data_IF_309734566311
#
_entry.id   IF_309734566311
#
_cell.length_a   1.000
_cell.length_b   1.000
_cell.length_c   1.000
_cell.angle_alpha   90.00
_cell.angle_beta   90.00
_cell.angle_gamma   90.00
#
_symmetry.space_group_name_H-M   'P 1'
#
loop_
_entity.id
_entity.type
_entity.pdbx_description
1 polymer ?
#
# COMPACT_ATOMS: atom_id res chain seq x y z
N UNK A 1 51.18 39.44 17.78
CA UNK A 1 50.31 40.11 19.26
C UNK A 1 48.82 39.68 18.37
N UNK A 2 48.32 38.78 18.86
CA UNK A 2 46.56 39.25 18.32
C UNK A 2 45.88 38.34 19.93
N UNK A 3 45.06 39.56 20.02
CA UNK A 3 43.81 39.59 21.15
C UNK A 3 42.82 38.71 20.73
N UNK A 4 42.91 37.48 21.69
CA UNK A 4 41.44 36.39 21.90
C UNK A 4 40.34 37.22 22.62
N UNK A 5 39.38 37.58 22.02
CA UNK A 5 37.88 38.14 22.34
C UNK A 5 37.22 36.53 22.94
N UNK A 6 36.91 36.55 23.93
CA UNK A 6 36.30 35.90 25.57
C UNK A 6 34.79 36.29 25.07
N UNK A 7 34.06 35.19 24.59
CA UNK A 7 32.90 35.40 24.10
C UNK A 7 31.95 35.07 25.26
N UNK A 8 31.08 35.77 26.01
CA UNK A 8 30.36 34.53 27.21
C UNK A 8 29.16 33.93 26.92
N UNK A 9 29.52 32.80 27.33
CA UNK A 9 28.09 32.43 26.98
C UNK A 9 26.88 32.44 27.76
N UNK A 10 25.74 33.38 27.96
CA UNK A 10 25.00 33.28 29.07
C UNK A 10 23.88 32.30 28.93
N UNK A 11 23.70 30.75 30.22
CA UNK A 11 23.00 29.82 29.96
C UNK A 11 21.54 30.31 30.26
N UNK A 12 20.72 30.01 29.51
CA UNK A 12 19.17 30.23 30.20
C UNK A 12 18.87 29.35 30.60
N UNK A 13 18.54 28.97 31.74
CA UNK A 13 17.95 28.12 32.86
C UNK A 13 16.17 28.00 32.47
N UNK A 14 15.81 27.11 31.85
CA UNK A 14 14.55 26.86 31.76
C UNK A 14 13.68 25.83 32.79
N UNK A 15 13.06 26.70 33.41
CA UNK A 15 12.21 26.04 34.77
C UNK A 15 11.00 25.40 33.79
N UNK A 16 11.15 23.99 33.88
CA UNK A 16 9.99 23.10 34.14
C UNK A 16 9.53 22.72 34.92
N UNK A 17 8.07 23.37 34.83
CA UNK A 17 7.13 23.52 35.83
C UNK A 17 6.51 21.92 35.41
N UNK A 18 6.06 21.37 36.54
CA UNK A 18 5.67 19.86 36.44
C UNK A 18 4.42 19.93 36.86
N UNK A 19 3.07 20.50 35.62
CA UNK A 19 1.60 20.33 35.71
C UNK A 19 1.24 18.49 35.86
N UNK A 20 1.15 18.18 37.70
CA UNK A 20 0.29 17.40 38.26
C UNK A 20 -1.49 17.31 37.55
N UNK A 21 -1.71 16.82 36.22
CA UNK A 21 -2.74 16.42 36.10
C UNK A 21 -3.25 14.70 37.15
N UNK A 22 -3.94 15.28 38.05
CA UNK A 22 -5.25 14.09 38.57
C UNK A 22 -5.98 14.09 37.55
N UNK A 23 -5.93 12.61 36.67
CA UNK A 23 -7.08 11.97 35.96
C UNK A 23 -7.66 11.37 36.75
N UNK A 24 -8.89 11.57 37.39
CA UNK A 24 -9.83 10.83 38.36
C UNK A 24 -10.33 9.35 37.48
N UNK A 25 -10.11 7.93 38.15
CA UNK A 25 -10.55 6.91 37.55
C UNK A 25 -11.88 7.09 37.85
N UNK A 26 -13.12 7.40 36.78
CA UNK A 26 -14.23 6.85 36.78
C UNK A 26 -14.06 5.49 36.10
N UNK A 27 -14.85 3.92 37.04
CA UNK A 27 -14.41 2.62 36.47
C UNK A 27 -16.23 3.19 36.46
N UNK A 28 -16.03 3.00 35.15
CA UNK A 28 -17.78 2.73 34.38
C UNK A 28 -17.67 1.58 33.95
N UNK A 29 -18.13 0.48 33.64
CA UNK A 29 -18.66 -0.53 33.35
C UNK A 29 -19.35 -0.25 31.75
N UNK A 30 -18.34 -0.01 30.84
CA UNK A 30 -18.86 0.30 29.81
C UNK A 30 -18.14 -0.50 29.04
N UNK A 31 -19.10 -1.29 28.16
CA UNK A 31 -18.21 -2.54 27.47
C UNK A 31 -17.50 -1.71 25.92
N UNK A 32 -16.32 -1.98 26.10
CA UNK A 32 -15.25 -1.10 24.84
C UNK A 32 -15.87 -1.78 23.63
N UNK A 33 -16.55 -0.94 23.02
CA UNK A 33 -16.74 -0.98 21.93
C UNK A 33 -15.55 -0.62 21.02
N UNK A 34 -14.34 -0.96 20.77
CA UNK A 34 -13.69 -1.02 19.79
C UNK A 34 -14.16 -1.03 18.42
N UNK A 35 -14.43 0.42 17.96
CA UNK A 35 -14.26 0.66 16.87
C UNK A 35 -13.19 0.39 16.08
N UNK A 36 -13.01 -0.90 15.60
CA UNK A 36 -11.56 -0.39 14.94
C UNK A 36 -11.85 -0.26 13.46
N UNK A 37 -11.83 1.48 13.11
CA UNK A 37 -12.01 2.23 12.38
C UNK A 37 -11.12 1.59 11.35
N UNK A 38 -11.06 0.55 10.55
CA UNK A 38 -10.60 0.21 9.16
C UNK A 38 -10.28 1.63 8.36
N UNK A 39 -9.08 1.89 8.55
CA UNK A 39 -8.90 2.97 7.68
C UNK A 39 -9.06 2.62 6.44
N UNK A 40 -9.75 3.01 5.54
CA UNK A 40 -9.47 3.02 3.81
C UNK A 40 -7.84 2.75 3.45
N UNK A 41 -7.38 3.32 4.10
CA UNK A 41 -5.81 3.38 3.28
C UNK A 41 -4.79 3.07 4.42
N UNK A 42 -4.74 2.62 5.36
CA UNK A 42 -4.08 1.95 6.31
C UNK A 42 -2.68 2.05 6.06
N UNK A 43 -1.83 1.76 5.10
CA UNK A 43 -0.55 1.74 4.65
C UNK A 43 -0.17 2.35 3.26
N UNK A 44 1.15 2.93 2.89
CA UNK A 44 1.43 3.90 2.43
C UNK A 44 2.82 3.70 1.75
N UNK A 45 3.35 3.57 0.28
CA UNK A 45 4.99 3.45 0.16
C UNK A 45 5.55 5.04 0.43
N UNK A 46 6.81 4.91 0.82
CA UNK A 46 7.27 6.26 1.62
C UNK A 46 7.33 6.85 -0.13
N UNK A 47 7.82 8.47 0.42
CA UNK A 47 8.62 9.20 -1.03
C UNK A 47 9.18 8.47 -2.58
N UNK A 48 9.18 6.95 -2.08
CA UNK A 48 9.92 6.45 -3.32
C UNK A 48 8.89 5.68 -4.23
N UNK A 49 8.19 5.98 -5.33
CA UNK A 49 7.10 5.16 -5.96
C UNK A 49 7.83 3.53 -6.56
N UNK A 50 6.58 2.87 -6.09
CA UNK A 50 7.17 1.18 -6.27
C UNK A 50 7.68 1.17 -7.60
N UNK A 51 8.69 0.16 -8.23
CA UNK A 51 8.61 0.08 -9.52
C UNK A 51 8.05 -1.77 -9.91
N UNK A 52 7.15 -1.80 -10.96
CA UNK A 52 6.30 -3.01 -11.29
C UNK A 52 7.27 -4.16 -12.17
N UNK A 53 6.99 -5.40 -11.88
CA UNK A 53 7.69 -5.90 -12.15
C UNK A 53 6.84 -6.83 -12.85
N UNK A 54 7.15 -7.43 -13.76
CA UNK A 54 6.32 -8.47 -14.74
C UNK A 54 6.83 -10.12 -14.65
N UNK A 55 6.85 -10.51 -13.27
CA UNK A 55 7.22 -11.91 -13.39
C UNK A 55 6.75 -12.78 -13.65
N UNK A 56 5.08 -12.77 -13.86
CA UNK A 56 3.81 -13.92 -14.47
C UNK A 56 4.43 -14.39 -15.65
N UNK A 57 5.35 -14.04 -16.70
CA UNK A 57 5.38 -14.47 -17.90
C UNK A 57 5.18 -13.83 -19.18
N UNK A 58 5.37 -13.99 -20.29
CA UNK A 58 5.12 -13.45 -21.34
C UNK A 58 3.73 -13.26 -22.16
N UNK A 59 2.89 -14.07 -21.42
CA UNK A 59 0.96 -14.43 -21.74
C UNK A 59 0.84 -12.79 -20.73
N UNK A 60 1.39 -12.24 -20.22
CA UNK A 60 0.23 -11.22 -19.35
C UNK A 60 -0.06 -9.45 -20.43
N UNK A 61 -0.77 -9.41 -20.44
CA UNK A 61 -0.72 -8.16 -21.30
C UNK A 61 -0.33 -6.45 -20.59
N UNK A 62 0.95 -6.26 -21.18
CA UNK A 62 1.31 -5.07 -20.89
C UNK A 62 0.10 -4.34 -21.32
N UNK A 63 -0.65 -3.93 -22.04
CA UNK A 63 -1.25 -2.57 -22.42
C UNK A 63 -1.98 -2.46 -21.18
N UNK A 64 -2.79 -3.56 -20.78
CA UNK A 64 -3.78 -3.72 -19.70
C UNK A 64 -2.93 -2.93 -18.40
N UNK A 65 -2.03 -3.58 -18.37
CA UNK A 65 -0.92 -3.23 -16.66
C UNK A 65 -0.84 -1.49 -17.24
N UNK A 66 -0.23 -0.96 -18.38
CA UNK A 66 -0.40 0.32 -18.37
C UNK A 66 -1.57 1.05 -17.95
N UNK A 67 -2.55 0.69 -18.79
CA UNK A 67 -3.93 0.99 -18.04
C UNK A 67 -4.37 0.93 -16.92
N UNK A 68 -4.14 0.16 -16.08
CA UNK A 68 -4.19 -0.08 -14.59
C UNK A 68 -3.31 1.10 -14.06
N UNK A 69 -1.98 1.21 -14.30
CA UNK A 69 -1.07 2.00 -13.91
C UNK A 69 -1.21 3.17 -14.46
N UNK A 70 -2.24 3.34 -15.28
CA UNK A 70 -2.45 5.15 -15.41
C UNK A 70 -3.41 5.72 -15.17
N UNK A 71 -4.77 4.53 -14.66
CA UNK A 71 -6.02 4.69 -14.08
C UNK A 71 -5.54 5.37 -12.59
N UNK A 72 -4.18 4.80 -11.89
CA UNK A 72 -3.99 5.42 -10.80
C UNK A 72 -3.14 6.11 -10.59
N UNK A 73 -1.99 6.71 -11.19
CA UNK A 73 -1.67 7.77 -12.10
C UNK A 73 -1.90 9.08 -11.97
N UNK A 74 -3.32 9.18 -12.38
CA UNK A 74 -4.22 9.98 -12.76
C UNK A 74 -5.34 10.63 -11.67
N UNK A 75 -4.85 9.71 -10.10
CA UNK A 75 -5.38 9.75 -9.19
C UNK A 75 -4.14 10.35 -7.85
N UNK A 76 -2.84 10.72 -8.20
CA UNK A 76 -1.78 10.93 -7.73
C UNK A 76 -1.48 9.80 -6.90
N UNK A 77 -1.07 8.72 -7.56
CA UNK A 77 -0.29 7.30 -7.25
C UNK A 77 0.53 7.45 -7.81
N UNK A 78 1.85 7.34 -7.84
CA UNK A 78 3.35 7.11 -8.46
C UNK A 78 3.61 6.11 -8.75
N UNK A 79 3.99 5.18 -9.59
CA UNK A 79 4.96 4.29 -10.39
C UNK A 79 5.87 4.53 -10.57
N UNK A 80 7.33 4.40 -10.09
CA UNK A 80 8.18 4.87 -10.56
C UNK A 80 8.83 4.16 -12.12
N UNK A 81 8.48 2.96 -12.51
CA UNK A 81 8.98 2.07 -13.32
C UNK A 81 8.41 0.84 -13.76
N UNK A 82 7.69 0.15 -14.84
CA UNK A 82 7.39 -0.58 -15.06
C UNK A 82 7.98 -1.28 -15.91
N UNK A 83 8.27 -2.77 -15.88
CA UNK A 83 9.76 -3.51 -16.00
C UNK A 83 8.50 -5.08 -16.99
N UNK A 84 8.21 -5.05 -17.94
CA UNK A 84 7.27 -6.25 -18.85
C UNK A 84 7.97 -7.31 -18.57
N UNK A 85 9.31 -7.42 -19.46
CA UNK A 85 10.74 -8.42 -19.17
C UNK A 85 11.72 -8.73 -18.52
N UNK A 86 11.42 -8.63 -17.08
CA UNK A 86 12.61 -8.29 -16.11
C UNK A 86 13.29 -9.82 -16.23
N UNK A 87 14.62 -9.84 -16.35
CA UNK A 87 15.35 -10.70 -16.29
C UNK A 87 14.96 -11.67 -15.14
N UNK A 88 15.26 -13.32 -15.48
CA UNK A 88 14.69 -14.03 -14.50
C UNK A 88 15.16 -14.49 -13.23
N UNK A 89 16.51 -14.23 -13.03
CA UNK A 89 17.24 -13.89 -11.74
C UNK A 89 16.54 -12.88 -10.84
N UNK A 90 15.71 -11.95 -11.34
CA UNK A 90 15.51 -11.00 -10.80
C UNK A 90 14.23 -11.33 -9.92
N UNK A 91 13.05 -12.20 -11.09
CA UNK A 91 12.14 -12.35 -10.77
C UNK A 91 11.96 -14.11 -9.77
N UNK A 92 13.26 -14.49 -9.32
CA UNK A 92 14.10 -15.52 -8.70
C UNK A 92 13.78 -15.21 -6.98
N UNK A 93 13.99 -13.83 -6.93
CA UNK A 93 14.47 -13.28 -5.42
C UNK A 93 12.90 -13.05 -4.78
N UNK A 94 12.52 -13.31 -3.67
CA UNK A 94 11.71 -13.30 -2.91
C UNK A 94 11.45 -12.18 -1.74
N UNK A 95 12.56 -11.03 -1.62
CA UNK A 95 12.09 -10.02 -1.07
C UNK A 95 12.84 -8.73 -1.43
N UNK A 96 12.32 -8.61 -2.76
CA UNK A 96 12.80 -7.46 -3.24
C UNK A 96 11.87 -5.86 -2.58
N UNK A 97 12.86 -5.22 -1.96
CA UNK A 97 12.49 -3.91 -1.93
C UNK A 97 12.13 -2.71 -2.49
N UNK A 98 11.18 -2.12 -2.48
CA UNK A 98 10.49 -0.63 -3.55
C UNK A 98 9.73 -1.51 -4.91
N UNK A 99 9.12 -3.14 -4.88
CA UNK A 99 8.56 -3.49 -6.33
C UNK A 99 7.34 -4.43 -5.74
N UNK A 100 6.73 -4.03 -6.56
CA UNK A 100 5.09 -4.59 -6.87
C UNK A 100 5.18 -5.50 -7.53
N UNK A 101 5.45 -7.11 -8.00
CA UNK A 101 5.70 -8.27 -8.33
C UNK A 101 4.44 -8.72 -8.60
N UNK A 102 4.37 -8.73 -9.84
CA UNK A 102 3.42 -9.41 -10.71
C UNK A 102 3.72 -11.23 -11.00
N UNK A 103 2.95 -11.89 -10.44
CA UNK A 103 3.33 -13.97 -10.42
C UNK A 103 1.82 -14.38 -11.11
N UNK A 104 2.04 -15.34 -11.28
CA UNK A 104 1.54 -16.51 -11.96
C UNK A 104 0.95 -17.46 -10.99
N UNK A 105 -0.25 -17.52 -10.27
CA UNK A 105 -0.61 -18.34 -8.74
C UNK A 105 -0.99 -19.89 -9.64
N UNK A 106 -0.97 -20.78 -9.17
CA UNK A 106 -1.71 -22.03 -8.79
C UNK A 106 -2.50 -22.20 -7.71
N UNK A 107 -3.12 -23.30 -8.03
CA UNK A 107 -4.50 -23.74 -7.06
C UNK A 107 -4.43 -24.03 -5.49
N UNK A 108 -2.63 -23.67 -5.54
CA UNK A 108 -2.54 -23.47 -3.40
C UNK A 108 -2.55 -22.20 -2.70
N UNK A 109 -2.21 -21.63 -3.85
CA UNK A 109 -1.99 -20.13 -3.62
C UNK A 109 -3.49 -19.34 -3.67
N UNK A 110 -3.97 -19.57 -4.52
CA UNK A 110 -5.37 -19.06 -4.95
C UNK A 110 -6.58 -19.97 -4.63
N UNK A 111 -7.51 -19.63 -3.90
CA UNK A 111 -8.87 -20.39 -3.53
C UNK A 111 -9.78 -20.68 -5.06
N UNK A 112 -10.58 -21.13 -5.43
CA UNK A 112 -11.09 -21.60 -6.75
C UNK A 112 -12.31 -20.37 -7.11
N UNK A 113 -12.79 -19.64 -5.92
CA UNK A 113 -13.55 -18.47 -6.59
C UNK A 113 -12.66 -16.88 -6.52
N UNK A 114 -11.03 -16.93 -5.99
CA UNK A 114 -9.91 -16.28 -6.15
C UNK A 114 -9.77 -15.62 -7.65
N UNK A 115 -9.87 -14.66 -7.83
CA UNK A 115 -9.25 -14.17 -9.27
C UNK A 115 -7.46 -13.59 -9.28
N UNK A 116 -7.44 -12.82 -8.38
CA UNK A 116 -6.10 -11.91 -7.85
C UNK A 116 -5.98 -12.31 -6.46
N UNK A 117 -4.72 -12.08 -5.83
CA UNK A 117 -4.98 -11.74 -4.43
C UNK A 117 -3.36 -10.78 -4.26
N UNK A 118 -3.55 -9.72 -3.65
CA UNK A 118 -2.38 -9.08 -3.35
C UNK A 118 -1.58 -9.25 -1.73
N UNK A 119 -0.70 -9.38 -2.13
CA UNK A 119 0.39 -9.38 -0.60
C UNK A 119 1.34 -8.63 -0.41
N UNK A 120 1.00 -8.12 1.06
CA UNK A 120 1.85 -6.55 1.46
C UNK A 120 3.31 -6.81 2.18
N UNK A 121 4.40 -6.23 2.05
CA UNK A 121 5.14 -6.13 3.43
C UNK A 121 5.13 -4.90 3.91
N UNK A 122 5.25 -4.72 4.79
CA UNK A 122 5.04 -3.58 5.56
C UNK A 122 6.17 -3.86 6.54
N UNK A 123 6.75 -2.04 7.06
CA UNK A 123 7.41 -1.88 8.24
C UNK A 123 6.68 -0.37 9.03
N UNK A 124 6.56 -0.60 9.96
CA UNK A 124 5.26 0.18 10.60
C UNK A 124 4.26 0.26 9.88
N UNK A 125 3.68 1.67 9.20
CA UNK A 125 2.91 2.20 7.97
C UNK A 125 3.05 1.57 6.87
N UNK A 126 4.34 1.73 6.29
CA UNK A 126 5.36 2.10 5.33
C UNK A 126 5.50 0.38 4.66
N UNK A 127 4.60 1.03 3.31
CA UNK A 127 5.40 -0.62 2.39
C UNK A 127 6.44 -0.83 1.80
N UNK A 128 6.94 -2.24 1.97
CA UNK A 128 8.36 -1.88 1.53
C UNK A 128 8.28 -3.32 0.05
N UNK A 129 7.22 -3.84 0.20
CA UNK A 129 6.88 -4.59 -1.34
C UNK A 129 5.81 -5.02 -1.51
N UNK A 130 5.12 -5.01 -2.80
CA UNK A 130 4.12 -5.90 -2.50
C UNK A 130 4.03 -6.87 -3.56
N UNK A 131 3.06 -7.83 -3.51
CA UNK A 131 3.18 -9.42 -4.64
C UNK A 131 1.83 -9.36 -5.13
N UNK A 132 1.44 -9.57 -6.35
CA UNK A 132 0.33 -9.86 -7.15
C UNK A 132 -0.24 -10.80 -7.36
N UNK A 133 -0.46 -11.78 -6.82
CA UNK A 133 -0.70 -13.58 -7.25
C UNK A 133 -2.02 -13.43 -8.34
N UNK A 134 -1.67 -13.39 -9.68
CA UNK A 134 -2.80 -14.06 -10.44
C UNK A 134 -3.39 -15.05 -10.74
N UNK A 135 -4.59 -15.54 -10.82
CA UNK A 135 -5.15 -16.79 -11.53
C UNK A 135 -4.63 -17.10 -12.96
N UNK A 136 -4.43 -17.71 -13.71
CA UNK A 136 -3.92 -18.14 -15.11
C UNK A 136 -5.54 -17.29 -15.55
N UNK A 137 -4.97 -16.37 -16.32
CA UNK A 137 -6.12 -15.62 -17.58
C UNK A 137 -6.60 -14.71 -16.78
N UNK A 138 -6.85 -14.67 -15.85
CA UNK A 138 -8.00 -13.64 -14.70
C UNK A 138 -7.27 -12.31 -14.90
N UNK A 139 -5.92 -11.79 -15.42
CA UNK A 139 -5.10 -10.90 -15.77
C UNK A 139 -6.30 -9.94 -16.49
N UNK A 140 -6.64 -10.70 -17.88
CA UNK A 140 -7.29 -10.32 -18.72
C UNK A 140 -8.95 -9.76 -18.40
N UNK A 141 -9.32 -10.12 -17.27
CA UNK A 141 -11.02 -9.63 -17.14
C UNK A 141 -10.46 -8.09 -17.03
N UNK A 142 -11.15 -7.01 -16.97
CA UNK A 142 -11.82 -5.94 -17.02
C UNK A 142 -11.54 -5.40 -15.33
N UNK A 143 -11.09 -4.04 -15.05
CA UNK A 143 -10.94 -3.71 -13.74
C UNK A 143 -9.67 -4.60 -12.25
N UNK A 144 -9.20 -5.80 -12.59
CA UNK A 144 -8.59 -6.73 -12.00
C UNK A 144 -7.26 -6.24 -11.97
N UNK A 145 -6.75 -5.43 -12.81
CA UNK A 145 -5.32 -5.48 -12.24
C UNK A 145 -5.29 -3.83 -11.41
N UNK A 146 -6.26 -3.03 -11.83
CA UNK A 146 -6.58 -1.63 -11.07
C UNK A 146 -6.58 -2.12 -9.97
N UNK A 147 -8.00 -2.97 -9.32
CA UNK A 147 -7.99 -3.26 -8.45
C UNK A 147 -7.13 -4.05 -7.30
N UNK A 148 -6.11 -4.87 -7.98
CA UNK A 148 -5.03 -5.60 -7.10
C UNK A 148 -3.43 -4.10 -7.45
N UNK A 149 -3.83 -3.23 -8.24
CA UNK A 149 -2.55 -2.53 -7.90
C UNK A 149 -3.23 -1.40 -6.99
N UNK A 150 -4.47 -0.62 -6.43
CA UNK A 150 -5.17 -0.75 -5.35
C UNK A 150 -4.70 -0.91 -3.93
N UNK A 151 -5.00 -2.36 -3.95
CA UNK A 151 -4.19 -3.08 -2.91
C UNK A 151 -3.39 -2.91 -2.11
N UNK A 152 -2.45 -3.09 -3.83
CA UNK A 152 -0.76 -3.06 -3.59
C UNK A 152 -0.32 -1.39 -3.26
N UNK A 153 -1.06 -0.61 -3.11
CA UNK A 153 -1.03 1.19 -2.54
C UNK A 153 -1.60 1.01 -1.54
N UNK A 154 -2.10 -0.07 -0.43
CA UNK A 154 -2.44 0.21 0.75
C UNK A 154 -3.67 0.55 0.96
N UNK A 155 -4.77 0.27 0.07
CA UNK A 155 -6.24 0.00 -0.18
C UNK A 155 -6.55 -0.99 0.20
N UNK A 156 -8.10 -0.96 1.50
CA UNK A 156 -8.63 -2.13 2.02
C UNK A 156 -9.99 -2.24 0.77
N UNK A 157 -10.71 -3.48 0.79
CA UNK A 157 -11.84 -3.15 0.06
C UNK A 157 -12.94 -2.28 0.97
N UNK A 158 -13.80 -2.20 -0.05
CA UNK A 158 -14.87 -1.13 -0.08
C UNK A 158 -16.70 -1.49 -0.32
N UNK A 159 -17.13 -2.03 -0.05
CA UNK A 159 -18.67 -2.65 -0.08
C UNK A 159 -19.63 -1.65 -1.22
N UNK A 160 -18.89 -0.67 -1.60
CA UNK A 160 -19.86 -0.17 -2.71
C UNK A 160 -19.65 0.07 -4.14
N UNK A 161 -21.33 -0.29 -4.38
CA UNK A 161 -21.04 -1.04 -5.75
C UNK A 161 -20.55 -0.01 -6.55
N UNK A 162 -19.95 0.06 -7.68
CA UNK A 162 -18.93 0.52 -8.29
C UNK A 162 -17.81 1.40 -8.00
N UNK A 163 -17.65 1.25 -6.84
CA UNK A 163 -16.33 1.38 -6.39
C UNK A 163 -15.15 0.51 -7.52
N UNK A 164 -13.63 0.86 -7.20
CA UNK A 164 -12.60 -0.01 -8.23
C UNK A 164 -12.49 -1.12 -6.55
N UNK A 165 -12.02 -1.01 -5.79
CA UNK A 165 -11.72 -1.56 -4.30
C UNK A 165 -13.24 -2.37 -3.95
N UNK A 166 -14.09 -2.77 -4.66
CA UNK A 166 -14.89 -3.65 -4.21
C UNK A 166 -14.61 -5.21 -4.36
N UNK A 167 -14.69 -5.92 -2.70
CA UNK A 167 -14.57 -7.09 -3.14
C UNK A 167 -15.22 -8.19 -4.46
N UNK A 168 -16.34 -7.69 -4.69
CA UNK A 168 -17.06 -8.82 -5.66
C UNK A 168 -16.94 -7.98 -6.96
N UNK A 169 -16.13 -9.15 -7.75
CA UNK A 169 -15.71 -8.47 -9.45
C UNK A 169 -17.17 -7.71 -10.09
N UNK A 170 -18.39 -8.71 -9.68
CA UNK A 170 -19.33 -8.33 -10.47
C UNK A 170 -19.86 -6.50 -10.35
N UNK A 171 -19.55 -6.68 -8.87
CA UNK A 171 -19.79 -5.45 -8.35
C UNK A 171 -18.57 -3.87 -9.03
N UNK A 172 -17.57 -4.72 -9.11
CA UNK A 172 -16.79 -3.47 -9.55
C UNK A 172 -16.98 -2.40 -10.17
N UNK A 173 -16.46 -1.62 -10.24
CA UNK A 173 -16.13 0.06 -11.50
C UNK A 173 -15.28 0.45 -11.40
N UNK A 174 -15.17 1.72 -12.01
CA UNK A 174 -13.88 2.36 -12.16
C UNK A 174 -14.22 3.89 -11.02
N UNK A 175 -15.31 3.92 -10.78
CA UNK A 175 -15.09 4.73 -9.23
C UNK A 175 -14.18 4.39 -8.22
N UNK A 176 -13.54 5.63 -7.44
CA UNK A 176 -12.64 5.78 -6.61
C UNK A 176 -13.32 7.15 -5.75
N UNK A 177 -13.44 6.73 -4.63
CA UNK A 177 -13.61 8.22 -3.58
C UNK A 177 -13.07 7.12 -2.24
N UNK A 178 -13.52 8.17 -1.18
CA UNK A 178 -13.29 7.55 0.05
C UNK A 178 -14.46 7.14 0.51
N UNK A 179 -14.23 6.07 1.24
CA UNK A 179 -15.94 5.92 2.20
C UNK A 179 -16.16 6.86 3.23
N UNK A 180 -17.07 7.22 3.46
CA UNK A 180 -18.07 8.08 4.68
C UNK A 180 -17.79 7.19 5.82
#
# INVERSE_FOLDING_TARGET
>A
MGARKKIHSRGKTFLATLGSLLLGFSVGLGGKILYEVKSFQPYSWDDNPPIVLNCYGEDFSELQMVRAIDYWVVRGYNIGFYEHNPPPTVCEQKDLMGFIILRKGNHRQLDESTLASTKRKTFGLVITSAEIIYRPGSFNLDLINEHELGHAFGFNHVEEAGHIMHPLYHKMGKGFWKPE
#
